data_IF_125451372676
#
_entry.id   IF_125451372676
#
_cell.length_a   1.000
_cell.length_b   1.000
_cell.length_c   1.000
_cell.angle_alpha   90.00
_cell.angle_beta   90.00
_cell.angle_gamma   90.00
#
_symmetry.space_group_name_H-M   'P 1'
#
loop_
_entity.id
_entity.type
_entity.pdbx_description
1 polymer ?
#
# COMPACT_ATOMS: atom_id res chain seq x y z
N UNK A 1 9.80 -9.71 41.83
CA UNK A 1 8.85 -9.30 40.96
C UNK A 1 8.29 -8.78 40.76
N UNK A 2 8.91 -7.53 39.59
CA UNK A 2 8.31 -6.36 39.20
C UNK A 2 7.48 -6.83 37.90
N UNK A 3 5.79 -6.29 38.18
CA UNK A 3 5.21 -6.66 36.77
C UNK A 3 5.60 -5.29 35.95
N UNK A 4 6.24 -5.72 34.85
CA UNK A 4 6.47 -4.91 33.96
C UNK A 4 4.83 -4.28 33.02
N UNK A 5 4.83 -3.24 33.52
CA UNK A 5 3.18 -1.93 33.71
C UNK A 5 3.81 -2.32 31.90
N UNK A 6 2.40 -2.89 31.04
CA UNK A 6 2.37 -2.97 29.83
C UNK A 6 1.38 -1.91 29.40
N UNK A 7 2.11 -0.62 28.75
CA UNK A 7 1.62 0.40 28.61
C UNK A 7 0.74 0.19 27.54
N UNK A 8 -0.49 0.36 27.76
CA UNK A 8 -1.82 0.35 27.24
C UNK A 8 -1.92 1.32 26.01
N UNK A 9 -1.34 1.06 25.02
CA UNK A 9 -0.85 2.00 23.72
C UNK A 9 -2.27 2.63 23.65
N UNK A 10 -1.92 3.78 23.61
CA UNK A 10 -3.58 5.26 23.18
C UNK A 10 -4.44 4.18 22.12
N UNK A 11 -5.75 3.81 22.58
CA UNK A 11 -6.39 3.57 21.53
C UNK A 11 -6.72 4.34 20.12
N UNK A 12 -5.81 5.71 20.13
CA UNK A 12 -6.64 6.85 19.63
C UNK A 12 -5.51 7.18 18.12
N UNK A 13 -4.28 6.46 18.32
CA UNK A 13 -2.84 6.31 17.09
C UNK A 13 -3.40 5.14 16.28
N UNK A 14 -2.42 5.40 15.04
CA UNK A 14 -2.92 4.27 13.84
C UNK A 14 -1.49 4.55 13.12
N UNK A 15 -1.41 3.51 12.29
CA UNK A 15 -0.07 2.94 11.29
C UNK A 15 -0.91 3.38 10.50
N UNK A 16 -0.11 3.87 9.35
CA UNK A 16 -0.44 4.11 8.17
C UNK A 16 0.54 3.36 6.93
N UNK A 17 -0.10 2.48 6.33
CA UNK A 17 1.10 1.67 5.38
C UNK A 17 1.14 2.04 4.36
N UNK A 18 0.63 3.43 3.46
CA UNK A 18 0.28 3.74 1.99
C UNK A 18 0.44 5.25 2.27
N UNK A 19 2.00 6.06 2.42
CA UNK A 19 1.90 7.20 2.19
C UNK A 19 3.30 7.83 1.28
N UNK A 20 2.26 8.50 0.33
CA UNK A 20 3.82 9.29 -0.16
C UNK A 20 3.88 10.85 -0.16
N UNK A 21 5.40 10.81 0.28
CA UNK A 21 6.27 12.15 0.58
C UNK A 21 7.10 13.01 -0.05
N UNK A 22 6.49 14.45 -0.56
CA UNK A 22 7.13 14.85 -1.67
C UNK A 22 7.88 15.95 -1.46
N UNK A 23 9.00 15.57 -1.90
CA UNK A 23 10.30 17.16 -1.81
C UNK A 23 10.78 17.58 -2.84
N UNK A 24 10.00 18.54 -3.82
CA UNK A 24 9.73 18.79 -5.34
C UNK A 24 11.06 19.35 -5.68
N UNK A 25 11.91 19.91 -4.86
CA UNK A 25 13.00 20.61 -5.01
C UNK A 25 14.19 19.91 -5.33
N UNK A 26 13.62 18.08 -4.53
CA UNK A 26 15.13 17.35 -4.26
C UNK A 26 15.28 16.21 -4.93
N UNK A 27 13.77 15.47 -5.62
CA UNK A 27 13.31 14.54 -6.65
C UNK A 27 12.87 15.06 -7.90
N UNK A 28 12.61 13.93 -9.14
CA UNK A 28 12.32 14.21 -9.73
C UNK A 28 10.81 14.52 -10.01
N UNK A 29 10.11 13.60 -9.74
CA UNK A 29 8.27 13.57 -9.62
C UNK A 29 7.84 13.36 -10.66
N UNK A 30 8.03 12.84 -11.98
CA UNK A 30 7.82 13.19 -12.81
C UNK A 30 6.58 13.04 -13.36
N UNK A 31 5.55 12.36 -12.84
CA UNK A 31 3.78 11.60 -12.57
C UNK A 31 3.49 13.43 -12.53
N UNK A 32 3.95 13.90 -11.70
CA UNK A 32 3.35 15.23 -10.91
C UNK A 32 3.30 16.15 -12.04
N UNK A 33 3.98 16.16 -12.89
CA UNK A 33 3.91 17.04 -13.96
C UNK A 33 2.94 17.06 -14.75
N UNK A 34 2.47 18.55 -15.11
CA UNK A 34 1.26 18.31 -15.69
C UNK A 34 1.43 17.78 -17.50
N UNK A 35 2.54 17.98 -17.93
CA UNK A 35 3.09 17.26 -18.86
C UNK A 35 2.91 15.66 -19.20
N UNK A 36 2.80 15.24 -18.24
CA UNK A 36 3.31 13.91 -18.01
C UNK A 36 2.13 12.80 -17.60
N UNK A 37 1.90 11.64 -18.09
CA UNK A 37 0.88 11.30 -17.46
C UNK A 37 1.02 10.18 -15.71
N UNK A 38 -0.15 10.06 -15.21
CA UNK A 38 -1.17 10.65 -15.44
C UNK A 38 -2.07 11.57 -15.85
N UNK A 39 -2.95 11.81 -16.44
CA UNK A 39 -3.14 13.26 -17.08
C UNK A 39 -4.84 13.93 -16.22
N UNK A 40 -4.39 13.97 -14.67
CA UNK A 40 -5.27 14.26 -14.18
C UNK A 40 -5.43 15.85 -13.71
N UNK A 41 -6.68 16.53 -13.98
CA UNK A 41 -6.86 17.88 -14.25
C UNK A 41 -6.50 18.22 -12.72
N UNK A 42 -6.68 17.84 -11.79
CA UNK A 42 -6.61 17.77 -10.33
C UNK A 42 -4.98 17.88 -9.45
N UNK A 43 -4.15 17.84 -10.36
CA UNK A 43 -2.78 17.12 -9.81
C UNK A 43 -2.23 18.17 -9.19
N UNK A 44 -2.44 19.74 -9.44
CA UNK A 44 -1.82 20.82 -8.96
C UNK A 44 -2.00 20.93 -6.89
N UNK A 45 -3.33 20.29 -6.94
CA UNK A 45 -3.64 20.41 -5.66
C UNK A 45 -2.67 19.45 -4.47
N UNK A 46 -1.97 18.26 -5.03
CA UNK A 46 -1.69 17.75 -4.42
C UNK A 46 0.16 18.07 -4.62
N UNK A 47 0.58 17.93 -5.84
CA UNK A 47 1.83 18.73 -6.39
C UNK A 47 2.23 20.30 -5.22
N UNK A 48 2.36 19.50 -4.25
CA UNK A 48 3.18 20.61 -3.39
C UNK A 48 4.41 19.83 -2.29
N UNK A 49 5.05 20.58 -1.57
CA UNK A 49 6.09 19.94 -0.26
C UNK A 49 5.03 18.86 0.59
N UNK A 50 5.24 17.87 0.83
CA UNK A 50 4.65 16.77 1.78
C UNK A 50 6.02 16.09 2.42
N UNK A 51 6.28 16.88 3.34
CA UNK A 51 7.32 16.35 3.97
C UNK A 51 6.45 15.45 5.44
N UNK A 52 7.53 14.95 6.14
CA UNK A 52 6.90 14.85 7.77
C UNK A 52 5.95 16.11 8.15
N UNK A 53 6.90 16.93 8.30
CA UNK A 53 5.80 18.04 9.08
C UNK A 53 4.60 18.20 8.67
N UNK A 54 4.12 18.60 7.30
CA UNK A 54 2.77 18.40 6.78
C UNK A 54 1.85 16.98 7.25
N UNK A 55 2.83 16.11 7.19
CA UNK A 55 2.30 14.66 7.57
C UNK A 55 1.49 14.45 8.85
N UNK A 56 2.26 15.42 9.68
CA UNK A 56 2.21 15.36 11.53
C UNK A 56 1.08 16.29 11.86
N UNK A 57 1.23 17.49 11.30
CA UNK A 57 0.26 18.52 11.27
C UNK A 57 -1.21 17.39 10.62
N UNK A 58 -1.19 17.18 9.37
CA UNK A 58 -2.56 16.60 8.83
C UNK A 58 -2.85 15.53 9.76
N UNK A 59 -2.28 14.80 10.56
CA UNK A 59 -2.70 13.47 11.12
C UNK A 59 -3.15 14.01 13.03
N UNK A 60 -3.03 15.26 13.21
CA UNK A 60 -2.86 16.27 14.47
C UNK A 60 -1.79 15.30 15.22
N UNK A 61 -1.02 15.05 15.12
CA UNK A 61 0.71 14.01 15.70
C UNK A 61 -0.37 12.56 16.37
N UNK A 62 -1.76 12.06 15.84
CA UNK A 62 -2.35 10.72 16.45
C UNK A 62 -1.42 9.84 15.10
N UNK A 63 -0.63 9.55 14.19
CA UNK A 63 0.07 8.70 13.22
C UNK A 63 1.33 8.77 14.01
N UNK A 64 1.35 7.27 14.37
CA UNK A 64 2.29 6.70 15.16
C UNK A 64 3.57 6.11 14.16
N UNK A 65 3.16 5.35 12.77
CA UNK A 65 4.20 5.20 12.08
C UNK A 65 4.00 4.98 10.98
N UNK A 66 4.53 5.39 9.89
CA UNK A 66 3.99 4.86 8.59
C UNK A 66 4.82 3.90 7.40
N UNK A 67 4.26 3.12 6.20
CA UNK A 67 5.00 3.16 5.53
C UNK A 67 5.04 3.84 4.13
N UNK A 68 6.39 4.48 3.87
CA UNK A 68 6.52 5.25 2.54
C UNK A 68 6.06 4.58 1.23
N UNK A 69 5.53 4.53 0.38
CA UNK A 69 5.78 3.48 -0.91
C UNK A 69 6.32 4.91 -1.53
N UNK A 70 6.93 4.21 -2.68
CA UNK A 70 7.84 5.24 -3.61
C UNK A 70 6.88 6.07 -4.17
N UNK A 71 7.27 7.39 -4.31
CA UNK A 71 6.55 8.36 -5.11
C UNK A 71 7.33 9.40 -6.29
N UNK A 72 8.10 8.68 -6.55
CA UNK A 72 8.96 8.88 -8.12
C UNK A 72 9.78 10.01 -8.17
N UNK A 73 10.83 9.88 -6.76
CA UNK A 73 11.99 10.58 -6.91
C UNK A 73 13.02 10.56 -7.76
N UNK A 74 13.54 9.31 -7.72
CA UNK A 74 14.40 8.77 -8.83
C UNK A 74 14.23 7.84 -9.12
N UNK A 75 13.36 7.01 -10.11
CA UNK A 75 12.59 5.68 -10.44
C UNK A 75 14.16 5.16 -11.13
N UNK A 76 15.54 5.60 -11.82
CA UNK A 76 16.27 5.19 -12.06
C UNK A 76 17.20 3.96 -11.29
N UNK A 77 17.19 5.08 -9.94
CA UNK A 77 18.38 4.81 -8.39
C UNK A 77 17.09 5.09 -7.50
N UNK A 78 16.21 3.80 -7.24
CA UNK A 78 15.59 3.89 -6.15
C UNK A 78 15.83 3.99 -4.89
N UNK A 79 16.93 3.47 -4.48
CA UNK A 79 17.18 3.67 -3.16
C UNK A 79 18.09 5.18 -2.79
N UNK A 80 17.72 6.50 -3.55
CA UNK A 80 17.92 7.89 -3.38
C UNK A 80 16.54 8.56 -2.47
N UNK A 81 15.68 8.02 -2.95
CA UNK A 81 14.26 8.05 -2.38
C UNK A 81 14.25 7.42 -0.95
N UNK A 82 14.69 6.43 -0.39
CA UNK A 82 15.46 5.94 0.91
C UNK A 82 15.84 6.65 1.71
N UNK A 83 17.28 6.94 0.98
CA UNK A 83 18.35 7.54 1.34
C UNK A 83 17.86 9.01 2.26
N UNK A 84 16.77 9.63 1.37
CA UNK A 84 16.23 11.22 1.55
C UNK A 84 15.32 11.03 2.46
N UNK A 85 14.95 9.62 2.90
CA UNK A 85 13.34 9.88 3.90
C UNK A 85 14.56 9.50 5.06
N UNK A 86 15.41 9.06 4.77
CA UNK A 86 16.18 8.09 6.52
C UNK A 86 16.64 9.32 7.20
N UNK A 87 17.43 10.25 5.91
CA UNK A 87 18.05 11.52 6.26
C UNK A 87 17.03 12.77 6.68
N UNK A 88 15.74 12.46 6.50
CA UNK A 88 14.79 13.55 7.26
C UNK A 88 13.61 13.38 7.68
N UNK A 89 13.01 12.10 8.24
CA UNK A 89 12.08 11.80 8.73
C UNK A 89 12.75 11.02 9.90
N UNK A 90 12.03 11.52 11.43
CA UNK A 90 12.09 11.12 12.63
C UNK A 90 11.56 10.51 12.82
N UNK A 91 10.30 10.17 12.51
CA UNK A 91 9.46 8.92 12.86
C UNK A 91 9.79 7.98 12.53
N UNK A 92 8.94 6.55 13.09
CA UNK A 92 9.22 5.69 12.72
C UNK A 92 8.81 5.23 11.26
N UNK A 93 9.23 4.74 10.30
CA UNK A 93 9.27 4.29 8.71
C UNK A 93 9.57 2.77 8.51
N UNK A 94 8.90 2.71 7.32
CA UNK A 94 9.67 1.40 6.55
C UNK A 94 9.46 1.92 5.14
N UNK A 95 10.09 1.35 3.92
CA UNK A 95 9.43 2.46 2.53
C UNK A 95 9.53 1.18 2.11
N UNK A 96 8.38 1.07 1.46
CA UNK A 96 8.62 0.39 -0.23
C UNK A 96 8.94 1.12 -1.30
N UNK A 97 9.89 0.14 -2.07
CA UNK A 97 10.62 1.04 -3.33
C UNK A 97 10.33 0.76 -4.71
N UNK A 98 10.58 1.39 -5.54
CA UNK A 98 9.81 1.34 -6.81
C UNK A 98 11.31 0.41 -7.37
N UNK A 99 10.57 -0.18 -8.21
CA UNK A 99 11.20 -1.36 -9.31
C UNK A 99 10.55 -1.79 -10.31
N UNK A 100 10.95 -1.76 -11.73
CA UNK A 100 10.73 -2.10 -12.41
C UNK A 100 11.06 -3.89 -12.72
N UNK A 101 10.06 -4.76 -12.22
CA UNK A 101 10.37 -6.34 -11.89
C UNK A 101 10.85 -6.93 -13.59
N UNK A 102 10.56 -6.27 -14.52
CA UNK A 102 10.49 -6.75 -15.67
C UNK A 102 12.02 -6.26 -16.40
N UNK A 103 12.91 -5.19 -15.97
CA UNK A 103 13.66 -4.59 -16.69
C UNK A 103 15.65 -5.87 -16.03
N UNK A 104 16.14 -5.57 -16.71
CA UNK A 104 17.57 -6.51 -16.90
C UNK A 104 18.34 -5.93 -15.39
N UNK A 105 17.52 -4.78 -15.13
CA UNK A 105 18.73 -4.27 -13.79
C UNK A 105 17.68 -5.00 -12.39
N UNK A 106 16.74 -5.33 -12.42
CA UNK A 106 15.82 -5.65 -11.52
C UNK A 106 16.59 -6.34 -10.47
N UNK A 107 17.35 -7.25 -10.35
CA UNK A 107 18.26 -8.39 -9.26
C UNK A 107 19.05 -6.98 -8.60
N UNK A 108 19.99 -6.00 -9.81
CA UNK A 108 20.91 -5.65 -9.03
C UNK A 108 20.64 -4.64 -7.87
N UNK A 109 19.00 -4.00 -8.66
CA UNK A 109 18.43 -2.94 -7.62
C UNK A 109 18.11 -3.37 -6.58
N UNK A 110 17.56 -4.69 -6.69
CA UNK A 110 16.58 -5.83 -5.43
C UNK A 110 17.79 -5.95 -4.33
N UNK A 111 19.11 -6.25 -5.07
CA UNK A 111 20.22 -6.55 -4.20
C UNK A 111 20.34 -5.16 -3.14
N UNK A 112 20.60 -4.09 -4.29
CA UNK A 112 21.22 -2.73 -3.33
C UNK A 112 20.07 -2.41 -2.35
N UNK A 113 18.72 -2.26 -2.65
CA UNK A 113 17.34 -2.13 -1.85
C UNK A 113 17.63 -3.03 -0.56
N UNK A 114 17.69 -4.20 -0.30
CA UNK A 114 17.94 -5.10 0.57
C UNK A 114 18.98 -4.39 1.50
N UNK A 115 20.03 -3.92 1.50
CA UNK A 115 20.76 -2.91 2.24
C UNK A 115 20.14 -2.24 3.06
N UNK A 116 19.63 -1.84 3.01
CA UNK A 116 18.33 -0.02 3.49
C UNK A 116 17.69 -0.83 4.43
N UNK A 117 17.63 -0.94 5.90
CA UNK A 117 17.24 -1.47 6.81
C UNK A 117 15.90 -0.86 7.13
N UNK A 118 15.77 0.33 6.45
CA UNK A 118 14.60 0.81 6.21
C UNK A 118 13.33 0.10 4.87
N UNK A 119 13.92 -0.68 3.97
CA UNK A 119 13.35 -0.98 3.02
C UNK A 119 13.08 -2.27 3.52
N UNK A 120 11.10 -2.44 3.17
CA UNK A 120 10.71 -4.02 3.62
C UNK A 120 10.25 -4.14 2.29
N UNK A 121 9.92 -3.76 1.20
CA UNK A 121 9.44 -4.02 -0.09
C UNK A 121 9.66 -3.11 -1.18
N UNK A 122 9.33 -3.77 -2.46
CA UNK A 122 9.14 -3.19 -3.63
C UNK A 122 7.90 -3.21 -4.10
N UNK A 123 7.21 -2.09 -5.36
CA UNK A 123 6.49 -1.84 -5.96
C UNK A 123 6.42 -1.86 -7.13
N UNK A 124 5.75 -2.13 -8.11
CA UNK A 124 5.90 -1.83 -9.21
C UNK A 124 3.94 -1.88 -9.74
N UNK A 125 3.50 -0.36 -10.42
CA UNK A 125 2.59 -0.36 -10.41
C UNK A 125 1.95 -1.31 -12.16
N UNK A 126 1.20 -2.39 -11.90
CA UNK A 126 0.98 -3.06 -13.08
C UNK A 126 -0.37 -2.92 -13.82
N UNK A 127 -1.19 -1.83 -13.22
CA UNK A 127 -2.35 -1.56 -13.60
C UNK A 127 -3.13 -2.72 -15.18
N UNK A 128 -3.13 -1.66 -16.02
CA UNK A 128 -3.34 -3.15 -17.47
C UNK A 128 -2.96 -3.49 -17.73
N UNK A 129 -1.23 -3.23 -17.14
CA UNK A 129 -0.27 -4.49 -17.89
C UNK A 129 -0.07 -5.60 -17.32
N UNK A 130 -0.98 -5.56 -16.45
CA UNK A 130 -0.83 -6.78 -15.04
C UNK A 130 -0.37 -8.10 -15.47
N UNK A 131 -1.15 -8.50 -16.23
CA UNK A 131 -0.96 -10.17 -16.96
C UNK A 131 0.35 -10.10 -17.49
N UNK A 132 0.38 -9.41 -18.68
CA UNK A 132 1.49 -9.70 -19.24
C UNK A 132 3.12 -9.32 -18.28
N UNK A 133 2.77 -8.73 -17.67
CA UNK A 133 3.84 -8.34 -16.06
C UNK A 133 4.35 -9.18 -15.68
N UNK A 134 3.19 -10.30 -15.16
CA UNK A 134 3.10 -11.20 -13.87
C UNK A 134 3.19 -12.56 -14.67
N UNK A 135 3.11 -12.62 -15.70
CA UNK A 135 3.74 -13.51 -16.70
C UNK A 135 5.10 -14.18 -17.31
N UNK A 136 5.65 -12.98 -16.87
CA UNK A 136 6.66 -12.63 -17.57
C UNK A 136 8.04 -13.57 -17.17
N UNK A 137 8.95 -14.32 -17.46
CA UNK A 137 10.08 -15.08 -17.13
C UNK A 137 11.10 -14.28 -16.22
N UNK A 138 11.06 -13.07 -16.41
CA UNK A 138 11.58 -12.24 -15.93
C UNK A 138 11.03 -11.45 -14.77
N UNK A 139 10.13 -11.09 -14.52
CA UNK A 139 9.08 -10.94 -12.87
C UNK A 139 9.31 -12.17 -12.08
N UNK A 140 9.07 -13.55 -12.67
CA UNK A 140 9.05 -14.89 -11.84
C UNK A 140 10.08 -14.56 -11.30
N UNK A 141 11.54 -14.56 -11.50
CA UNK A 141 12.96 -14.50 -11.36
C UNK A 141 13.24 -13.53 -10.36
N UNK A 142 12.75 -12.53 -10.46
CA UNK A 142 12.92 -11.05 -9.70
C UNK A 142 12.49 -10.71 -8.59
N UNK A 143 10.90 -11.76 -8.45
CA UNK A 143 10.20 -11.65 -7.32
C UNK A 143 10.36 -13.04 -6.38
N UNK A 144 11.07 -14.30 -7.26
CA UNK A 144 12.08 -15.01 -6.50
C UNK A 144 13.02 -14.63 -5.90
N UNK A 145 13.92 -13.83 -6.62
CA UNK A 145 14.72 -13.44 -5.71
C UNK A 145 14.49 -12.32 -4.93
N UNK A 146 13.70 -11.24 -4.89
CA UNK A 146 13.13 -10.66 -3.62
C UNK A 146 12.68 -11.57 -2.36
N UNK A 147 12.07 -12.42 -2.93
CA UNK A 147 11.35 -13.46 -1.64
C UNK A 147 12.23 -14.08 -0.98
N UNK A 148 13.83 -14.43 -1.61
CA UNK A 148 14.59 -15.03 -0.91
C UNK A 148 15.48 -13.53 0.08
N UNK A 149 15.27 -12.34 0.01
CA UNK A 149 16.08 -10.99 0.24
C UNK A 149 14.74 -11.32 1.45
N UNK A 150 13.81 -11.53 1.89
CA UNK A 150 12.75 -11.12 2.82
C UNK A 150 12.34 -10.10 2.50
N UNK A 151 12.03 -9.74 1.19
CA UNK A 151 11.19 -8.82 0.93
C UNK A 151 9.79 -8.91 0.53
N UNK A 152 8.97 -8.01 1.04
CA UNK A 152 7.07 -7.63 -0.05
C UNK A 152 7.38 -7.15 -1.37
N UNK A 153 6.33 -7.51 -1.85
CA UNK A 153 5.66 -7.35 -3.46
C UNK A 153 4.42 -6.69 -3.07
N UNK A 154 4.56 -5.08 -3.09
CA UNK A 154 3.24 -4.31 -3.14
C UNK A 154 2.58 -4.53 -4.68
N UNK A 155 1.59 -4.42 -5.37
CA UNK A 155 0.78 -5.13 -5.77
C UNK A 155 0.18 -4.07 -6.13
N UNK A 156 -0.14 -3.14 -7.88
CA UNK A 156 -1.23 -2.71 -7.65
C UNK A 156 -1.96 -3.11 -9.31
N UNK A 157 -2.72 -3.22 -9.31
CA UNK A 157 -3.85 -3.90 -10.42
C UNK A 157 -5.31 -4.26 -9.88
N UNK A 158 -6.34 -4.37 -11.30
CA UNK A 158 -7.76 -4.88 -10.81
C UNK A 158 -7.57 -6.42 -10.97
N UNK A 159 -7.91 -6.31 -9.63
CA UNK A 159 -8.05 -7.71 -9.13
C UNK A 159 -9.16 -9.00 -10.17
N UNK A 160 -10.54 -7.84 -10.89
CA UNK A 160 -11.62 -8.54 -11.31
C UNK A 160 -10.86 -8.86 -12.84
N UNK A 161 -9.38 -8.99 -13.09
CA UNK A 161 -8.93 -9.81 -14.03
C UNK A 161 -8.31 -11.09 -13.61
N UNK A 162 -9.23 -12.21 -14.19
CA UNK A 162 -8.63 -13.36 -13.93
C UNK A 162 -7.67 -13.57 -14.39
N UNK A 163 -6.97 -13.11 -15.12
CA UNK A 163 -5.43 -13.75 -16.01
C UNK A 163 -4.46 -13.48 -15.31
N UNK A 164 -4.84 -11.94 -14.61
CA UNK A 164 -3.10 -11.35 -13.86
C UNK A 164 -3.35 -12.15 -12.55
N UNK A 165 -4.79 -12.31 -11.86
CA UNK A 165 -4.65 -13.33 -10.57
C UNK A 165 -4.41 -14.18 -10.54
N UNK A 166 -5.01 -15.07 -11.99
CA UNK A 166 -4.10 -16.49 -11.64
C UNK A 166 -2.61 -16.86 -12.55
N UNK A 167 -2.09 -15.45 -12.84
CA UNK A 167 -0.49 -15.68 -12.39
C UNK A 167 0.32 -15.27 -11.53
N UNK A 168 -0.52 -14.28 -10.67
CA UNK A 168 0.13 -14.19 -9.14
C UNK A 168 0.01 -15.10 -8.92
N UNK A 169 -0.92 -16.05 -8.74
CA UNK A 169 -1.17 -17.15 -7.57
C UNK A 169 -0.19 -18.00 -7.65
N UNK A 170 0.55 -18.19 -9.35
CA UNK A 170 1.54 -18.63 -9.50
C UNK A 170 2.56 -18.68 -8.65
N UNK A 171 3.16 -17.24 -8.99
CA UNK A 171 4.46 -16.58 -8.50
C UNK A 171 4.17 -17.38 -7.03
N UNK A 172 2.92 -16.77 -6.25
CA UNK A 172 3.05 -16.83 -4.79
C UNK A 172 3.12 -18.54 -4.21
N UNK A 173 2.49 -19.43 -5.10
CA UNK A 173 3.12 -21.03 -5.05
C UNK A 173 4.39 -20.98 -4.96
N UNK A 174 4.67 -20.40 -5.85
CA UNK A 174 6.21 -20.98 -6.48
C UNK A 174 7.08 -20.02 -5.56
N UNK A 175 6.72 -19.59 -4.69
CA UNK A 175 7.45 -18.63 -2.90
C UNK A 175 6.69 -18.48 -2.44
N UNK A 176 7.07 -19.80 -1.42
CA UNK A 176 6.03 -19.66 -0.11
C UNK A 176 6.57 -18.81 1.03
N UNK A 177 7.62 -18.39 0.73
CA UNK A 177 8.02 -17.39 1.85
C UNK A 177 7.58 -16.05 0.92
N UNK A 178 7.28 -15.32 -0.22
CA UNK A 178 7.01 -14.37 -0.80
C UNK A 178 5.72 -13.45 -0.63
N UNK A 179 5.80 -12.60 0.64
CA UNK A 179 4.29 -11.95 1.03
C UNK A 179 4.03 -10.99 0.00
N UNK A 180 2.61 -10.75 -0.47
CA UNK A 180 2.08 -10.14 -1.58
C UNK A 180 1.04 -8.75 -0.78
N UNK A 181 1.48 -7.80 -0.72
CA UNK A 181 0.25 -6.69 -0.53
C UNK A 181 -0.47 -6.05 -1.90
N UNK A 182 -1.76 -6.25 -2.12
CA UNK A 182 -2.27 -5.67 -3.14
C UNK A 182 -3.15 -4.38 -2.41
N UNK A 183 -2.53 -3.27 -3.45
CA UNK A 183 -3.24 -1.66 -3.06
C UNK A 183 -4.53 -1.75 -3.57
N UNK A 184 -4.98 -0.17 -2.88
CA UNK A 184 -6.11 0.73 -3.37
C UNK A 184 -7.35 -0.65 -3.59
N UNK A 185 -7.43 -1.41 -2.66
CA UNK A 185 -8.60 -1.72 -2.90
C UNK A 185 -8.83 -2.92 -3.57
N UNK A 186 -7.67 -3.24 -4.36
CA UNK A 186 -7.68 -4.37 -5.09
C UNK A 186 -8.62 -3.50 -6.52
N UNK A 187 -8.17 -2.57 -6.73
CA UNK A 187 -9.35 -1.46 -7.38
C UNK A 187 -10.64 -2.39 -7.49
N UNK A 188 -11.61 -2.23 -6.57
CA UNK A 188 -13.21 -2.63 -6.83
C UNK A 188 -13.60 -1.80 -7.30
N UNK A 189 -14.42 -2.67 -8.50
CA UNK A 189 -14.96 -2.32 -9.71
C UNK A 189 -16.40 -1.51 -9.06
N UNK A 190 -16.77 -0.50 -9.86
CA UNK A 190 -17.93 1.08 -9.27
C UNK A 190 -19.02 0.34 -9.55
N UNK A 191 -19.59 -0.97 -10.32
CA UNK A 191 -20.67 -1.29 -10.30
C UNK A 191 -20.52 -2.56 -9.48
N UNK A 192 -21.54 -2.25 -7.90
CA UNK A 192 -21.47 -3.70 -7.16
C UNK A 192 -22.32 -4.55 -7.79
N UNK A 193 -22.94 -4.79 -8.64
CA UNK A 193 -23.95 -5.51 -8.79
C UNK A 193 -23.01 -6.18 -10.08
N UNK A 194 -22.00 -5.69 -10.41
CA UNK A 194 -21.50 -6.15 -11.88
C UNK A 194 -21.21 -7.41 -11.97
N UNK A 195 -20.70 -8.30 -13.05
CA UNK A 195 -19.58 -9.24 -12.98
C UNK A 195 -18.19 -9.26 -12.43
N UNK A 196 -17.71 -8.14 -12.56
CA UNK A 196 -16.57 -8.04 -12.35
C UNK A 196 -16.14 -7.62 -10.94
N UNK A 197 -17.59 -7.24 -10.25
CA UNK A 197 -17.46 -6.98 -8.81
C UNK A 197 -17.04 -8.41 -8.48
N UNK A 198 -18.39 -9.23 -8.54
CA UNK A 198 -18.43 -10.76 -8.18
C UNK A 198 -16.79 -11.59 -8.49
N UNK A 199 -16.21 -11.60 -9.67
CA UNK A 199 -15.02 -11.76 -9.86
C UNK A 199 -14.10 -11.38 -8.90
N UNK A 200 -14.32 -9.67 -8.76
CA UNK A 200 -13.31 -9.14 -7.69
C UNK A 200 -13.07 -10.09 -5.85
N UNK A 201 -14.70 -10.25 -5.77
CA UNK A 201 -14.74 -10.72 -4.09
C UNK A 201 -14.25 -12.02 -4.21
N UNK A 202 -14.70 -12.87 -5.30
CA UNK A 202 -13.88 -14.37 -5.56
C UNK A 202 -12.41 -14.25 -5.47
N UNK A 203 -12.23 -13.43 -6.19
CA UNK A 203 -10.58 -13.26 -6.60
C UNK A 203 -9.77 -12.86 -5.19
N UNK A 204 -9.96 -12.26 -4.17
CA UNK A 204 -9.64 -11.93 -3.46
C UNK A 204 -9.88 -13.03 -2.20
N UNK A 205 -11.01 -13.84 -2.34
CA UNK A 205 -10.66 -14.98 -1.28
C UNK A 205 -9.73 -16.07 -1.86
N UNK A 206 -9.69 -16.18 -3.12
CA UNK A 206 -8.18 -16.95 -3.74
C UNK A 206 -7.10 -16.74 -3.24
N UNK A 207 -6.53 -15.27 -3.35
CA UNK A 207 -5.60 -15.16 -2.95
C UNK A 207 -5.53 -14.72 -1.35
N UNK A 208 -6.57 -14.37 -0.84
CA UNK A 208 -6.17 -14.55 0.69
C UNK A 208 -6.02 -16.27 1.31
N UNK A 209 -6.34 -17.21 0.65
CA UNK A 209 -6.48 -18.42 0.97
C UNK A 209 -5.54 -18.50 0.81
N UNK A 210 -4.12 -17.80 0.13
CA UNK A 210 -3.01 -18.50 0.23
C UNK A 210 -2.18 -18.19 1.40
N UNK A 211 -3.15 -17.37 2.40
CA UNK A 211 -2.13 -16.78 3.96
C UNK A 211 -0.86 -16.06 3.12
N UNK A 212 -0.28 -15.34 2.01
CA UNK A 212 0.60 -15.01 1.61
C UNK A 212 0.78 -13.09 1.28
N UNK A 213 -1.18 -13.06 1.07
CA UNK A 213 -1.34 -11.89 0.59
C UNK A 213 -2.37 -11.10 1.38
N UNK A 214 -1.77 -9.79 1.73
CA UNK A 214 -2.73 -8.95 2.27
C UNK A 214 -3.10 -7.72 1.16
N UNK A 215 -4.34 -6.65 1.94
CA UNK A 215 -5.05 -6.20 1.08
C UNK A 215 -4.73 -4.94 1.57
N UNK A 216 -4.59 -3.55 1.09
CA UNK A 216 -4.78 -2.06 1.74
C UNK A 216 -6.62 -1.75 0.92
N UNK A 217 -7.36 -1.41 2.32
CA UNK A 217 -8.36 -0.65 1.92
C UNK A 217 -7.92 1.31 2.04
N UNK A 218 -7.92 1.36 0.79
CA UNK A 218 -7.55 2.64 0.33
C UNK A 218 -7.75 3.21 -1.43
N UNK A 219 -7.24 4.30 -1.81
CA UNK A 219 -7.42 4.61 -3.16
C UNK A 219 -8.95 4.72 -3.91
N UNK A 220 -9.87 4.99 -2.74
CA UNK A 220 -11.36 5.10 -3.79
C UNK A 220 -11.08 6.58 -4.31
N UNK A 221 -10.53 7.34 -3.72
CA UNK A 221 -10.17 9.00 -4.88
C UNK A 221 -9.70 8.69 -6.21
N UNK A 222 -8.64 7.66 -5.99
CA UNK A 222 -8.16 7.27 -7.36
C UNK A 222 -9.55 7.11 -8.66
N UNK A 223 -10.56 6.11 -8.26
CA UNK A 223 -11.56 5.92 -9.10
C UNK A 223 -12.72 6.69 -8.68
N UNK A 224 -13.05 7.81 -7.76
CA UNK A 224 -13.90 8.79 -7.20
C UNK A 224 -13.77 9.86 -6.68
N UNK A 225 -12.94 11.21 -7.35
CA UNK A 225 -12.97 11.87 -6.53
C UNK A 225 -13.62 12.37 -5.43
N UNK A 226 -15.37 12.26 -5.40
CA UNK A 226 -16.17 12.25 -4.88
C UNK A 226 -17.41 10.98 -4.16
N UNK A 227 -15.94 9.87 -3.81
CA UNK A 227 -16.65 9.20 -3.14
C UNK A 227 -17.66 8.92 -1.66
N UNK A 228 -18.51 8.12 -1.66
CA UNK A 228 -19.32 8.48 -0.44
C UNK A 228 -19.03 7.49 0.44
N UNK A 229 -18.95 7.56 2.16
CA UNK A 229 -18.85 6.50 3.14
C UNK A 229 -19.53 5.27 2.94
N UNK A 230 -21.16 5.62 2.34
CA UNK A 230 -22.02 4.47 2.41
C UNK A 230 -21.44 3.40 1.29
N UNK A 231 -21.00 4.13 -0.04
CA UNK A 231 -20.09 2.97 -0.72
C UNK A 231 -19.16 2.53 -0.17
N UNK A 232 -18.19 3.21 0.09
CA UNK A 232 -16.76 2.76 0.93
C UNK A 232 -16.96 1.60 1.95
N UNK A 233 -18.13 1.90 2.75
CA UNK A 233 -18.69 0.68 4.21
C UNK A 233 -19.40 -0.48 3.08
N UNK A 234 -19.68 -0.14 1.84
CA UNK A 234 -19.73 -2.05 1.20
C UNK A 234 -19.00 -2.54 0.71
N UNK A 235 -17.64 -1.62 -0.09
CA UNK A 235 -16.21 -2.63 -0.30
C UNK A 235 -15.85 -2.88 0.61
N UNK A 236 -16.05 -2.29 1.76
CA UNK A 236 -14.91 -2.80 3.06
C UNK A 236 -15.80 -4.02 3.29
N UNK A 237 -16.65 -3.88 3.87
CA UNK A 237 -17.53 -5.24 4.51
C UNK A 237 -17.69 -6.34 3.50
N UNK A 238 -17.28 -6.23 2.17
CA UNK A 238 -17.36 -7.15 1.10
C UNK A 238 -15.73 -7.99 0.86
N UNK A 239 -14.98 -6.98 1.14
CA UNK A 239 -13.68 -7.13 1.17
C UNK A 239 -12.93 -7.96 2.62
N UNK A 240 -13.81 -7.93 3.79
CA UNK A 240 -13.64 -8.49 4.83
C UNK A 240 -14.35 -10.09 4.88
N UNK A 241 -15.56 -9.35 4.32
CA UNK A 241 -15.95 -10.89 4.00
C UNK A 241 -15.05 -12.03 3.07
N UNK A 242 -14.47 -11.39 1.86
CA UNK A 242 -13.85 -12.58 0.89
C UNK A 242 -12.32 -12.33 1.46
N UNK A 243 -11.49 -11.63 2.40
CA UNK A 243 -10.71 -11.78 2.74
C UNK A 243 -10.41 -12.52 4.33
N UNK A 244 -11.63 -12.87 4.97
CA UNK A 244 -12.01 -13.17 6.30
C UNK A 244 -11.25 -12.53 7.21
N UNK A 245 -11.45 -11.42 6.99
CA UNK A 245 -10.66 -9.73 7.47
C UNK A 245 -9.21 -9.49 8.17
N UNK A 246 -8.48 -11.09 7.97
CA UNK A 246 -7.36 -11.26 9.19
C UNK A 246 -6.24 -10.63 8.55
N UNK A 247 -6.69 -10.33 6.96
CA UNK A 247 -4.91 -9.75 6.38
C UNK A 247 -5.43 -8.30 4.99
N UNK A 248 -6.41 -7.41 5.92
CA UNK A 248 -6.66 -6.28 5.25
C UNK A 248 -6.18 -5.16 6.61
N UNK A 249 -5.38 -4.02 5.75
CA UNK A 249 -5.23 -2.77 6.78
C UNK A 249 -6.04 -1.45 6.08
N UNK A 250 -6.44 -0.75 7.00
CA UNK A 250 -6.96 0.69 6.25
C UNK A 250 -5.33 1.23 6.38
N UNK A 251 -5.63 2.08 4.83
CA UNK A 251 -4.55 3.11 4.17
C UNK A 251 -4.95 4.26 3.72
N UNK A 252 -4.26 5.55 3.95
CA UNK A 252 -4.51 6.87 3.18
C UNK A 252 -4.01 7.05 1.50
N UNK A 253 -3.44 6.79 1.44
CA UNK A 253 -2.84 6.92 0.14
C UNK A 253 -2.86 8.71 0.08
N UNK A 254 -2.45 8.93 1.08
CA UNK A 254 -1.96 10.40 1.09
C UNK A 254 -0.86 10.55 0.28
N UNK A 255 -0.66 11.85 -0.18
CA UNK A 255 -1.68 12.87 0.11
C UNK A 255 -2.68 13.00 -1.32
N UNK A 256 -2.69 12.25 -1.78
CA UNK A 256 -3.85 11.43 -3.22
C UNK A 256 -5.40 11.83 -2.21
N UNK A 257 -5.47 10.78 -1.28
CA UNK A 257 -6.39 10.93 -0.48
C UNK A 257 -6.94 12.56 -0.15
N UNK A 258 -6.38 13.65 -0.04
CA UNK A 258 -6.94 14.73 -0.22
C UNK A 258 -7.87 15.57 -1.14
N UNK A 259 -7.65 14.87 -2.24
CA UNK A 259 -8.54 15.28 -3.65
C UNK A 259 -10.03 14.93 -2.79
N UNK A 260 -10.38 14.27 -1.78
CA UNK A 260 -11.51 13.41 -1.38
C UNK A 260 -11.96 14.62 -0.23
N UNK A 261 -10.54 14.15 0.64
CA UNK A 261 -10.88 15.06 2.05
C UNK A 261 -9.79 14.84 3.02
N UNK A 262 -9.67 16.06 3.85
CA UNK A 262 -8.38 15.83 4.89
C UNK A 262 -8.05 14.68 5.71
N UNK A 263 -6.95 14.23 5.86
CA UNK A 263 -6.50 12.96 6.29
C UNK A 263 -6.80 12.49 7.28
N UNK A 264 -6.73 13.60 8.49
CA UNK A 264 -7.88 13.12 9.65
C UNK A 264 -9.26 12.66 9.87
N UNK A 265 -10.13 13.41 8.86
CA UNK A 265 -11.25 13.26 8.54
C UNK A 265 -11.47 11.54 8.37
N UNK A 266 -10.59 11.35 7.21
CA UNK A 266 -10.05 9.66 6.46
C UNK A 266 -9.75 8.61 7.57
N UNK A 267 -9.22 9.07 8.29
CA UNK A 267 -8.84 8.24 9.51
C UNK A 267 -9.80 8.32 10.54
N UNK A 268 -10.66 9.50 10.80
CA UNK A 268 -11.96 9.21 12.03
C UNK A 268 -12.91 7.70 11.22
N UNK A 269 -12.68 8.31 10.08
CA UNK A 269 -14.30 7.84 8.65
C UNK A 269 -13.63 6.35 8.92
N UNK A 270 -12.80 5.77 8.67
CA UNK A 270 -12.17 4.28 8.82
C UNK A 270 -12.23 3.72 10.36
N UNK A 271 -11.81 4.96 11.37
CA UNK A 271 -12.36 4.05 12.76
C UNK A 271 -13.64 3.89 13.11
N UNK A 272 -14.66 5.04 12.58
CA UNK A 272 -16.12 4.54 12.71
C UNK A 272 -16.45 3.49 12.09
N UNK A 273 -15.71 3.33 10.61
CA UNK A 273 -16.15 1.89 10.40
C UNK A 273 -15.95 0.66 10.35
N UNK A 274 -15.29 0.63 11.52
CA UNK A 274 -14.58 -0.31 12.71
C UNK A 274 -14.91 -0.64 13.70
N UNK A 275 -16.10 0.53 14.35
CA UNK A 275 -16.69 0.11 15.39
C UNK A 275 -17.73 -1.05 15.70
N UNK A 276 -18.26 -1.45 14.45
CA UNK A 276 -19.15 -2.15 14.29
C UNK A 276 -18.26 -3.96 14.93
N UNK A 277 -17.13 -4.09 14.30
CA UNK A 277 -16.57 -5.24 14.82
C UNK A 277 -15.97 -5.42 16.15
N UNK A 278 -15.38 -6.79 16.60
CA UNK A 278 -14.89 -6.55 17.61
C UNK A 278 -13.47 -6.08 17.68
N UNK A 279 -13.04 -5.49 18.60
CA UNK A 279 -11.94 -4.73 19.06
C UNK A 279 -10.44 -5.35 18.71
N UNK A 280 -10.69 -6.49 18.09
CA UNK A 280 -9.39 -7.27 18.29
C UNK A 280 -8.86 -7.17 16.13
N UNK A 281 -10.11 -7.24 15.52
CA UNK A 281 -10.07 -6.70 13.80
C UNK A 281 -10.15 -5.14 13.58
N UNK A 282 -10.28 -4.08 14.78
CA UNK A 282 -10.49 -2.87 14.73
C UNK A 282 -8.88 -2.74 15.05
N UNK A 283 -7.99 -3.47 15.60
CA UNK A 283 -6.55 -2.73 16.37
C UNK A 283 -5.49 -3.63 15.00
N UNK A 284 -5.99 -4.63 14.71
CA UNK A 284 -5.73 -5.42 12.98
C UNK A 284 -5.63 -4.32 12.39
N UNK A 285 -6.90 -3.61 11.77
CA UNK A 285 -7.15 -2.96 10.58
C UNK A 285 -6.42 -1.23 10.75
N UNK A 286 -6.20 -0.87 11.76
CA UNK A 286 -5.87 0.62 12.17
C UNK A 286 -4.33 0.23 12.52
N UNK A 287 -4.02 -0.74 12.99
CA UNK A 287 -2.55 -0.77 13.31
C UNK A 287 -1.60 -2.16 13.05
N UNK A 288 -2.17 -3.34 13.31
CA UNK A 288 -1.62 -4.58 13.80
C UNK A 288 -1.09 -5.34 12.77
N UNK A 289 -1.81 -5.16 11.58
CA UNK A 289 -1.54 -6.50 10.15
C UNK A 289 -0.64 -4.90 9.68
N UNK A 290 -0.13 -3.71 9.59
CA UNK A 290 0.25 -3.15 8.74
C UNK A 290 2.20 -3.25 9.57
N UNK A 291 1.75 -3.14 10.65
CA UNK A 291 2.94 -3.80 11.55
C UNK A 291 3.48 -5.06 11.30
N UNK A 292 2.78 -5.89 11.47
CA UNK A 292 3.20 -7.20 11.04
C UNK A 292 3.39 -7.67 9.38
N UNK A 293 2.98 -7.13 8.64
CA UNK A 293 3.04 -7.18 7.16
C UNK A 293 4.44 -6.30 6.76
N UNK A 294 4.69 -5.02 7.28
CA UNK A 294 5.65 -3.96 6.99
C UNK A 294 6.90 -4.61 7.83
N UNK A 295 6.83 -5.23 9.19
CA UNK A 295 7.93 -5.27 10.07
C UNK A 295 8.39 -3.83 10.61
N UNK A 296 7.35 -3.16 10.94
CA UNK A 296 7.48 -1.31 11.11
C UNK A 296 8.09 -1.22 12.79
N UNK A 297 7.97 -2.49 13.33
CA UNK A 297 8.57 -2.59 15.07
C UNK A 297 9.41 -2.99 15.30
N UNK A 298 9.89 -3.52 14.34
CA UNK A 298 11.29 -4.93 14.31
C UNK A 298 12.19 -3.96 14.60
#
# INVERSE_FOLDING_TARGET
MTVKDGAVEPRDKWVDPHIHLFALDKGRYDWLKPSNPPYWPDKSQIASLRTETQLKLASHNKLRSFVHIEAGFDNERPWREVEFLTQHCTMPFKSVACINVTANSAIQHISKLARYSAVVGVRHILDDDAYDILRSPKTRHSLAYLSEQGLSFDAQFDVSNAQAVSALLRIVESNPALKVIVNHTAIAPLDMASRAFQNWQQHIQLLSNTGQVAFKFSGLEMQNRNWRWQRANSVFNALVDAASGQNVMFASNYPLSLWSMPYIALWNGFKHMAERYDSALQRAWIADNANKWYRLLD
#
